data_IF_996673914123
#
_entry.id   IF_996673914123
#
_cell.length_a   1.000
_cell.length_b   1.000
_cell.length_c   1.000
_cell.angle_alpha   90.00
_cell.angle_beta   90.00
_cell.angle_gamma   90.00
#
_symmetry.space_group_name_H-M   'P 1'
#
loop_
_entity.id
_entity.type
_entity.pdbx_description
1 polymer ?
#
# COMPACT_ATOMS: atom_id res chain seq x y z
N UNK A 1 -44.58 -4.96 31.77
CA UNK A 1 -44.77 -5.03 30.32
C UNK A 1 -43.54 -3.84 29.91
N UNK A 2 -43.58 -2.77 30.63
CA UNK A 2 -43.03 -1.72 30.03
C UNK A 2 -41.27 -2.49 30.35
N UNK A 3 -40.79 -3.05 31.09
CA UNK A 3 -39.55 -3.73 31.23
C UNK A 3 -39.06 -4.24 30.21
N UNK A 4 -40.20 -5.18 29.03
CA UNK A 4 -39.66 -5.47 27.68
C UNK A 4 -39.25 -4.58 26.73
N UNK A 5 -39.98 -3.40 26.72
CA UNK A 5 -39.74 -2.38 25.67
C UNK A 5 -37.78 -1.95 26.10
N UNK A 6 -37.55 -1.75 27.01
CA UNK A 6 -36.25 -1.46 27.41
C UNK A 6 -35.30 -2.56 27.40
N UNK A 7 -35.62 -3.70 27.84
CA UNK A 7 -34.49 -4.46 27.38
C UNK A 7 -33.97 -4.91 25.78
N UNK A 8 -34.64 -4.40 25.11
CA UNK A 8 -34.76 -4.62 23.41
C UNK A 8 -34.22 -3.48 22.82
N UNK A 9 -34.25 -2.57 23.74
CA UNK A 9 -33.72 -1.23 22.61
C UNK A 9 -32.11 -1.68 23.24
N UNK A 10 -32.04 -2.06 24.46
CA UNK A 10 -30.57 -2.43 24.68
C UNK A 10 -29.76 -3.35 23.41
N UNK A 11 -30.65 -3.85 23.65
CA UNK A 11 -29.97 -5.24 22.96
C UNK A 11 -29.47 -4.59 21.46
N UNK A 12 -30.57 -3.68 20.70
CA UNK A 12 -30.41 -3.89 19.25
C UNK A 12 -29.35 -2.38 19.19
N UNK A 13 -29.27 -1.68 20.42
CA UNK A 13 -27.81 -0.78 20.22
C UNK A 13 -26.59 -1.66 20.30
N UNK A 14 -27.00 -2.31 20.87
CA UNK A 14 -25.31 -3.46 20.97
C UNK A 14 -25.06 -4.01 19.86
N UNK A 15 -25.94 -4.58 19.37
CA UNK A 15 -25.56 -5.22 18.08
C UNK A 15 -25.37 -4.32 16.92
N UNK A 16 -25.80 -3.11 16.90
CA UNK A 16 -24.69 -1.87 15.94
C UNK A 16 -23.69 -1.94 16.11
N UNK A 17 -22.88 -2.17 17.34
CA UNK A 17 -21.75 -0.83 17.48
C UNK A 17 -20.76 -2.24 17.76
N UNK A 18 -21.06 -3.46 16.92
CA UNK A 18 -20.42 -4.67 16.88
C UNK A 18 -20.03 -5.11 14.90
N UNK A 19 -21.05 -4.09 14.44
CA UNK A 19 -21.27 -4.21 13.14
C UNK A 19 -19.55 -3.34 12.25
N UNK A 20 -18.87 -2.35 12.46
CA UNK A 20 -18.16 -1.54 11.82
C UNK A 20 -16.43 -2.76 11.86
N UNK A 21 -16.18 -4.17 12.36
CA UNK A 21 -15.29 -4.03 12.50
C UNK A 21 -13.90 -4.82 11.68
N UNK A 22 -14.45 -4.59 10.32
CA UNK A 22 -13.71 -5.21 8.86
C UNK A 22 -12.96 -3.99 8.48
N UNK A 23 -11.89 -3.74 8.84
CA UNK A 23 -11.01 -2.65 8.22
C UNK A 23 -10.35 -3.32 6.92
N UNK A 24 -10.13 -3.21 6.13
CA UNK A 24 -9.48 -3.22 4.42
C UNK A 24 -8.09 -3.50 5.07
N UNK A 25 -7.55 -4.55 4.54
CA UNK A 25 -6.11 -4.46 4.40
C UNK A 25 -5.06 -2.94 4.17
N UNK A 26 -4.49 -2.87 4.88
CA UNK A 26 -3.33 -2.07 4.71
C UNK A 26 -2.69 -2.38 3.16
N UNK A 27 -2.94 -0.33 2.94
CA UNK A 27 -2.49 -0.70 1.23
C UNK A 27 -0.86 -0.44 1.68
N UNK A 28 -0.76 -0.63 0.11
CA UNK A 28 1.23 -0.92 -0.15
C UNK A 28 1.46 0.82 0.52
N UNK A 29 1.05 1.79 -0.12
CA UNK A 29 1.25 3.07 0.31
C UNK A 29 1.28 3.23 1.50
N UNK A 30 0.34 2.40 2.50
CA UNK A 30 0.33 3.06 3.52
C UNK A 30 1.29 2.44 4.82
N UNK A 31 1.87 1.21 4.17
CA UNK A 31 2.65 0.54 4.58
C UNK A 31 4.31 0.80 4.60
N UNK A 32 4.27 1.47 3.23
CA UNK A 32 5.51 2.50 2.75
C UNK A 32 5.99 3.83 3.56
N UNK A 33 4.66 4.45 3.95
CA UNK A 33 4.60 5.72 4.96
C UNK A 33 4.85 5.66 6.22
N UNK A 34 4.55 4.23 6.56
CA UNK A 34 4.97 3.74 8.31
C UNK A 34 6.22 2.96 8.13
N UNK A 35 6.96 2.30 7.46
CA UNK A 35 8.02 2.31 7.15
C UNK A 35 9.12 3.73 6.96
N UNK A 36 8.59 4.89 6.30
CA UNK A 36 9.42 5.84 6.57
C UNK A 36 9.55 6.75 7.58
N UNK A 37 8.26 6.23 8.78
CA UNK A 37 7.75 7.30 9.65
C UNK A 37 9.35 6.60 10.91
N UNK A 38 9.27 5.09 10.71
CA UNK A 38 9.89 4.08 11.78
C UNK A 38 11.65 4.19 11.01
N UNK A 39 12.24 5.09 10.07
CA UNK A 39 13.28 5.30 9.72
C UNK A 39 13.74 4.13 8.93
N UNK A 40 13.05 3.59 8.86
CA UNK A 40 13.47 1.98 7.82
C UNK A 40 13.53 2.24 6.38
N UNK A 41 13.00 3.21 5.76
CA UNK A 41 12.78 3.45 4.59
C UNK A 41 12.59 5.03 4.16
N UNK A 42 13.13 5.27 2.48
CA UNK A 42 12.86 6.36 2.15
C UNK A 42 11.45 7.02 2.02
N UNK A 43 10.79 8.28 1.97
CA UNK A 43 9.69 8.26 1.74
C UNK A 43 9.49 7.57 -0.03
N UNK A 44 8.46 7.17 -0.23
CA UNK A 44 7.95 6.23 -1.82
C UNK A 44 7.90 7.32 -2.70
N UNK A 45 7.24 9.07 -2.75
CA UNK A 45 7.20 9.65 -3.84
C UNK A 45 8.86 10.31 -4.12
N UNK A 46 9.95 10.23 -3.24
CA UNK A 46 11.45 9.78 -3.40
C UNK A 46 11.75 9.18 -4.65
N UNK A 47 11.79 7.99 -3.90
CA UNK A 47 11.91 7.03 -4.59
C UNK A 47 11.65 6.73 -6.00
N UNK A 48 9.91 6.84 -6.12
CA UNK A 48 9.07 7.37 -7.44
C UNK A 48 9.53 8.16 -8.22
N UNK A 49 10.24 9.10 -7.88
CA UNK A 49 10.92 10.70 -8.41
C UNK A 49 12.20 10.07 -9.39
N UNK A 50 13.29 8.96 -8.75
CA UNK A 50 14.04 8.74 -9.11
C UNK A 50 14.33 8.04 -10.55
N UNK A 51 13.06 7.35 -10.13
CA UNK A 51 12.99 5.75 -11.23
C UNK A 51 11.76 5.93 -12.60
N UNK A 52 11.06 7.26 -12.22
CA UNK A 52 10.00 7.50 -13.62
C UNK A 52 10.90 7.74 -14.63
N UNK A 53 12.01 8.86 -14.43
CA UNK A 53 12.66 9.05 -16.00
C UNK A 53 13.68 8.23 -16.55
N UNK A 54 13.53 6.93 -16.18
CA UNK A 54 14.11 5.76 -16.78
C UNK A 54 13.13 4.86 -17.71
N UNK A 55 11.70 5.22 -17.04
CA UNK A 55 10.74 4.44 -17.92
C UNK A 55 9.96 4.52 -19.13
N UNK A 56 10.63 5.50 -19.43
CA UNK A 56 10.75 5.78 -21.18
C UNK A 56 8.83 5.62 -21.48
N UNK A 57 8.12 6.55 -20.68
CA UNK A 57 6.34 6.43 -21.03
C UNK A 57 5.82 5.42 -20.61
N UNK A 58 6.51 4.50 -20.40
CA UNK A 58 5.37 3.14 -19.26
C UNK A 58 4.48 3.61 -18.38
N UNK A 59 3.66 3.14 -18.33
CA UNK A 59 2.51 2.82 -17.45
C UNK A 59 2.50 2.66 -15.81
N UNK A 60 2.62 3.54 -14.84
CA UNK A 60 2.97 3.28 -13.11
C UNK A 60 1.66 2.40 -12.66
N UNK A 61 1.95 0.80 -12.48
CA UNK A 61 0.99 0.25 -12.26
C UNK A 61 1.15 0.49 -10.30
N UNK A 62 1.98 1.17 -9.89
CA UNK A 62 2.36 0.96 -8.31
C UNK A 62 3.38 0.41 -7.55
N UNK A 63 3.83 0.90 -6.39
CA UNK A 63 4.46 0.11 -5.64
C UNK A 63 4.61 -1.35 -4.70
N UNK A 64 5.27 -2.20 -4.82
CA UNK A 64 5.10 -3.30 -3.60
C UNK A 64 6.44 -3.53 -2.89
N UNK A 65 5.73 -3.04 -1.59
CA UNK A 65 6.98 -3.26 -0.62
C UNK A 65 7.32 -4.57 0.19
N UNK A 66 8.92 -4.95 -0.20
CA UNK A 66 8.97 -6.68 -0.04
C UNK A 66 10.41 -6.69 0.82
N UNK A 67 10.31 -6.76 2.41
CA UNK A 67 11.21 -6.27 3.05
C UNK A 67 11.95 -5.36 2.78
N UNK A 68 12.58 -4.45 2.75
CA UNK A 68 13.84 -3.22 2.69
C UNK A 68 13.60 -3.36 1.43
N UNK A 69 12.74 -3.90 0.47
CA UNK A 69 12.86 -3.61 -0.73
C UNK A 69 11.69 -3.10 -1.69
N UNK A 70 11.94 -2.34 -2.45
CA UNK A 70 10.68 -1.49 -3.48
C UNK A 70 10.24 -2.47 -4.77
N UNK A 71 9.28 -2.80 -4.55
CA UNK A 71 8.79 -3.01 -6.28
C UNK A 71 8.40 -1.81 -7.31
N UNK A 72 8.80 -1.28 -8.14
CA UNK A 72 8.24 -0.47 -8.65
C UNK A 72 7.50 -1.03 -9.70
N UNK A 73 6.15 -1.23 -10.50
CA UNK A 73 5.39 -1.59 -11.47
C UNK A 73 5.43 -0.98 -12.46
N UNK A 74 5.35 -1.96 -13.77
CA UNK A 74 4.86 -0.61 -14.46
C UNK A 74 4.39 -1.53 -15.74
N UNK A 75 3.59 -0.70 -17.11
CA UNK A 75 2.79 -1.94 -17.86
C UNK A 75 3.92 -0.82 -19.29
N UNK A 76 4.64 -1.56 -20.25
CA UNK A 76 4.73 -1.08 -21.65
C UNK A 76 4.13 -1.04 -22.11
N UNK A 77 4.08 -0.20 -23.60
CA UNK A 77 3.45 -0.09 -24.72
C UNK A 77 2.81 -1.10 -25.15
N UNK A 78 3.59 -2.72 -25.35
CA UNK A 78 3.49 -3.66 -25.65
C UNK A 78 2.28 -4.59 -24.70
N UNK A 79 1.89 -4.15 -23.41
CA UNK A 79 1.17 -4.46 -22.23
C UNK A 79 2.34 -5.74 -21.64
N UNK A 80 3.34 -5.60 -21.93
CA UNK A 80 4.06 -6.19 -20.76
C UNK A 80 4.64 -5.49 -19.42
N UNK A 81 4.36 -6.39 -18.59
CA UNK A 81 5.29 -5.83 -17.35
C UNK A 81 6.12 -5.69 -16.85
N UNK A 82 6.74 -4.32 -16.41
CA UNK A 82 8.57 -4.10 -16.26
C UNK A 82 8.28 -4.21 -14.97
N UNK A 83 9.33 -4.54 -13.97
CA UNK A 83 9.46 -4.38 -12.85
C UNK A 83 10.58 -3.74 -12.89
N UNK A 84 10.95 -2.84 -11.33
CA UNK A 84 12.57 -2.09 -11.17
C UNK A 84 12.39 -2.35 -9.52
N UNK A 85 13.18 -3.27 -8.53
CA UNK A 85 14.12 -3.33 -7.50
C UNK A 85 14.90 -2.32 -6.92
N UNK A 86 13.69 -1.48 -5.87
CA UNK A 86 14.67 -0.24 -5.08
C UNK A 86 15.22 -0.72 -3.86
N UNK A 87 16.49 -0.09 -3.36
CA UNK A 87 16.56 -0.54 -1.75
C UNK A 87 15.93 0.15 -1.05
N UNK A 88 14.94 0.19 -0.41
CA UNK A 88 14.19 1.50 0.59
C UNK A 88 14.76 2.32 1.24
N UNK A 89 15.87 1.82 1.65
CA UNK A 89 16.82 2.62 2.33
C UNK A 89 17.48 3.58 1.94
N UNK A 90 18.28 3.42 0.80
CA UNK A 90 19.62 4.11 0.06
C UNK A 90 18.41 4.71 -1.56
N UNK A 91 17.54 4.22 -1.73
CA UNK A 91 16.86 4.48 -2.85
C UNK A 91 17.62 3.94 -4.49
N UNK A 92 18.49 2.79 -4.24
CA UNK A 92 19.59 2.14 -5.11
C UNK A 92 18.88 1.56 -6.09
N UNK A 93 18.96 1.09 -7.29
CA UNK A 93 17.94 0.02 -8.27
C UNK A 93 18.75 -1.25 -8.04
N UNK A 94 18.31 -2.21 -7.51
CA UNK A 94 19.09 -3.33 -7.08
C UNK A 94 18.83 -4.04 -8.35
N UNK A 95 17.57 -4.62 -8.96
CA UNK A 95 16.96 -5.26 -10.09
C UNK A 95 16.34 -4.92 -10.37
N UNK A 96 15.77 -5.01 -12.32
CA UNK A 96 15.02 -4.62 -12.84
C UNK A 96 14.59 -5.99 -13.77
N UNK A 97 13.41 -6.03 -13.95
CA UNK A 97 13.14 -6.81 -15.65
C UNK A 97 13.63 -6.63 -16.59
N UNK A 98 13.96 -7.69 -17.51
CA UNK A 98 14.09 -7.94 -18.71
C UNK A 98 12.56 -7.34 -19.68
N UNK A 99 12.38 -6.42 -19.97
CA UNK A 99 11.58 -6.33 -21.36
C UNK A 99 11.29 -7.43 -21.96
#
# INVERSE_FOLDING_TARGET
MTLFRTLLAAFFVASLAGAPALADPPRESDRAFRETQEGRALPLPQIERKVMPFMGGADYLGPELNGGTYRLKFVDRRGRVIWVDVDAQTGRIVRRSKP
#
